data_IF_041444536746
#
_entry.id   IF_041444536746
#
_cell.length_a   1.000
_cell.length_b   1.000
_cell.length_c   1.000
_cell.angle_alpha   90.00
_cell.angle_beta   90.00
_cell.angle_gamma   90.00
#
_symmetry.space_group_name_H-M   'P 1'
#
loop_
_entity.id
_entity.type
_entity.pdbx_description
1 polymer ?
#
# COMPACT_ATOMS: atom_id res chain seq x y z
N UNK A 1 15.62 -9.84 2.42
CA UNK A 1 15.15 -8.20 2.46
C UNK A 1 15.91 -7.34 2.54
N UNK A 2 15.99 -7.09 1.48
CA UNK A 2 16.70 -5.73 1.91
C UNK A 2 16.96 -4.63 2.87
N UNK A 3 18.31 -4.35 3.86
CA UNK A 3 17.66 -3.57 4.60
C UNK A 3 18.29 -1.74 4.73
N UNK A 4 18.32 -1.47 3.67
CA UNK A 4 18.78 0.07 3.01
C UNK A 4 18.48 -0.29 1.78
N UNK A 5 18.05 0.88 1.19
CA UNK A 5 17.74 2.21 -0.29
C UNK A 5 19.04 1.23 -1.27
N UNK A 6 19.33 0.61 -2.29
CA UNK A 6 20.41 0.28 -3.16
C UNK A 6 20.56 1.45 -4.58
N UNK A 7 21.55 1.91 -4.80
CA UNK A 7 21.56 2.46 -5.94
C UNK A 7 21.36 2.17 -6.99
N UNK A 8 20.44 2.75 -8.04
CA UNK A 8 19.50 2.48 -9.41
C UNK A 8 18.20 2.06 -9.22
N UNK A 9 17.53 1.18 -7.93
CA UNK A 9 16.57 0.82 -7.30
C UNK A 9 15.41 2.01 -7.55
N UNK A 10 14.10 1.90 -7.70
CA UNK A 10 13.45 3.05 -7.43
C UNK A 10 12.14 2.31 -6.69
N UNK A 11 12.13 2.90 -5.12
CA UNK A 11 10.99 2.31 -4.84
C UNK A 11 9.66 3.69 -4.50
N UNK A 12 8.46 2.78 -4.59
CA UNK A 12 6.83 3.35 -4.25
C UNK A 12 6.23 2.78 -3.01
N UNK A 13 5.43 3.21 -2.59
CA UNK A 13 4.48 2.65 -1.51
C UNK A 13 3.34 3.04 -1.49
N UNK A 14 2.53 2.03 -0.69
CA UNK A 14 1.42 1.71 -0.30
C UNK A 14 1.18 2.19 1.14
N UNK A 15 -0.13 2.90 1.55
CA UNK A 15 -0.26 3.32 2.65
C UNK A 15 -2.14 3.08 3.19
N UNK A 16 -2.20 2.33 3.86
CA UNK A 16 -3.85 2.25 4.27
C UNK A 16 -3.78 2.56 5.64
N UNK A 17 -4.96 3.67 6.06
CA UNK A 17 -4.60 4.52 7.59
C UNK A 17 -5.75 3.58 7.88
N UNK A 18 -5.72 3.97 8.97
CA UNK A 18 -6.10 3.19 10.72
C UNK A 18 -6.19 4.51 11.54
N UNK A 19 -7.52 3.92 12.39
CA UNK A 19 -7.49 5.27 13.51
C UNK A 19 -7.53 4.33 15.25
N UNK A 20 -8.14 3.35 15.22
CA UNK A 20 -8.50 2.61 16.77
C UNK A 20 -8.03 1.22 16.53
N UNK A 21 -9.00 0.41 15.28
CA UNK A 21 -8.97 -1.05 15.97
C UNK A 21 -8.36 -1.85 14.89
N UNK A 22 -8.15 -0.71 13.74
CA UNK A 22 -7.53 -1.50 12.83
C UNK A 22 -6.02 -0.86 12.82
N UNK A 23 -5.20 -1.66 11.51
CA UNK A 23 -3.47 -1.68 11.60
C UNK A 23 -3.53 -0.06 10.77
N UNK A 24 -2.91 1.25 11.01
CA UNK A 24 -2.42 1.24 9.86
C UNK A 24 -0.56 0.98 9.07
N UNK A 25 -0.66 0.53 7.85
CA UNK A 25 -0.06 -0.13 7.10
C UNK A 25 0.89 0.42 5.96
N UNK A 26 1.94 0.91 6.18
CA UNK A 26 2.81 1.27 5.11
C UNK A 26 3.55 0.16 4.58
N UNK A 27 3.25 -0.38 3.35
CA UNK A 27 4.52 -1.25 2.28
C UNK A 27 4.88 -0.31 1.22
N UNK A 28 6.42 -0.74 1.43
CA UNK A 28 7.47 -0.34 0.06
C UNK A 28 7.90 -1.37 -0.69
N UNK A 29 7.59 -1.20 -1.81
CA UNK A 29 8.54 -2.00 -2.89
C UNK A 29 9.88 -1.37 -3.56
N UNK A 30 10.70 -2.25 -3.97
CA UNK A 30 11.74 -2.14 -4.71
C UNK A 30 10.41 -2.53 -6.59
N UNK A 31 10.36 -1.44 -6.82
CA UNK A 31 9.55 -1.34 -8.06
C UNK A 31 10.98 -1.98 -9.15
N UNK A 32 12.31 -1.73 -9.17
CA UNK A 32 12.70 -2.32 -10.16
C UNK A 32 12.94 -3.94 -10.32
N UNK A 33 12.97 -4.28 -8.98
CA UNK A 33 12.94 -5.52 -8.49
C UNK A 33 12.17 -6.77 -8.25
N UNK A 34 10.99 -5.91 -8.48
CA UNK A 34 9.62 -6.53 -7.95
C UNK A 34 9.40 -6.89 -6.26
N UNK A 35 10.02 -6.24 -5.47
CA UNK A 35 10.48 -6.88 -4.24
C UNK A 35 9.57 -5.82 -3.24
N UNK A 36 9.36 -6.62 -1.86
CA UNK A 36 8.75 -6.15 -0.93
C UNK A 36 10.09 -5.37 -0.14
N UNK A 37 10.57 -4.30 0.33
CA UNK A 37 11.31 -3.67 1.21
C UNK A 37 10.92 -3.61 2.90
N UNK A 38 9.93 -3.19 2.70
CA UNK A 38 9.56 -2.60 4.14
C UNK A 38 7.86 -3.35 4.14
N UNK A 39 7.47 -3.66 5.64
CA UNK A 39 5.78 -3.72 5.63
C UNK A 39 6.16 -2.89 7.44
N UNK A 40 4.98 -1.81 7.31
CA UNK A 40 5.30 -1.57 8.35
C UNK A 40 3.85 -1.45 9.14
N UNK A 41 3.32 -2.35 10.08
CA UNK A 41 2.36 -2.14 10.92
C UNK A 41 2.09 -1.95 12.04
N UNK A 42 1.04 -0.66 12.41
CA UNK A 42 0.98 -0.51 14.00
C UNK A 42 -0.49 0.15 14.33
N UNK A 43 -0.82 -0.02 14.91
CA UNK A 43 -2.16 0.38 15.88
C UNK A 43 -2.00 1.19 16.68
N UNK A 44 -3.30 1.72 17.56
CA UNK A 44 -3.30 2.66 18.65
C UNK A 44 -2.11 4.22 18.72
N UNK A 45 -1.85 4.22 17.37
CA UNK A 45 -0.88 5.56 17.49
C UNK A 45 -1.76 7.09 17.11
N UNK A 46 -1.93 8.19 17.56
CA UNK A 46 -2.51 9.44 16.81
C UNK A 46 -1.63 9.88 15.77
N UNK A 47 -2.44 10.16 14.96
CA UNK A 47 -2.23 10.34 13.15
C UNK A 47 -1.04 11.24 12.85
N UNK A 48 -0.66 12.24 14.24
CA UNK A 48 0.46 12.95 13.93
C UNK A 48 1.91 12.50 13.96
N UNK A 49 2.28 11.50 15.22
CA UNK A 49 2.77 10.06 15.22
C UNK A 49 3.25 9.16 14.06
N UNK A 50 1.96 9.01 13.60
CA UNK A 50 1.71 7.81 12.64
C UNK A 50 2.16 8.95 11.17
N UNK A 51 2.04 10.05 10.95
CA UNK A 51 2.63 10.53 9.81
C UNK A 51 4.03 10.90 10.08
N UNK A 52 4.55 11.24 11.05
CA UNK A 52 5.95 11.26 11.29
C UNK A 52 6.60 9.99 10.99
N UNK A 53 6.05 8.95 11.39
CA UNK A 53 6.34 7.52 11.29
C UNK A 53 6.99 7.18 9.66
N UNK A 54 5.89 7.72 9.06
CA UNK A 54 5.61 7.19 7.69
C UNK A 54 6.14 8.14 6.82
N UNK A 55 6.77 9.52 7.13
CA UNK A 55 7.30 10.10 6.20
C UNK A 55 9.28 9.74 6.65
N UNK A 56 9.13 9.14 7.85
CA UNK A 56 10.45 9.09 8.04
C UNK A 56 10.79 7.74 7.15
N UNK A 57 10.04 6.99 7.26
CA UNK A 57 10.29 5.33 6.44
C UNK A 57 10.36 6.12 4.84
N UNK A 58 9.47 6.81 4.42
CA UNK A 58 9.54 6.75 3.08
C UNK A 58 10.94 7.89 2.10
N UNK A 59 10.77 8.30 3.53
CA UNK A 59 12.21 9.24 3.05
C UNK A 59 13.55 8.45 3.21
N UNK A 60 13.97 7.87 4.00
CA UNK A 60 14.65 6.43 4.22
C UNK A 60 14.59 5.99 2.98
N UNK A 61 13.65 5.41 2.36
CA UNK A 61 13.59 4.78 1.23
C UNK A 61 13.49 5.53 -0.12
N UNK A 62 13.15 6.68 0.13
CA UNK A 62 13.77 7.83 -1.60
C UNK A 62 12.32 6.93 -2.04
N UNK A 63 11.16 7.36 -1.23
CA UNK A 63 9.83 6.65 -2.02
C UNK A 63 9.47 7.48 -2.97
N UNK A 64 9.00 7.58 -4.26
CA UNK A 64 9.22 8.44 -5.66
C UNK A 64 7.39 8.23 -5.87
N UNK A 65 6.85 7.68 -5.47
CA UNK A 65 5.21 7.56 -5.17
C UNK A 65 4.83 6.74 -3.94
N UNK A 66 3.83 7.55 -3.31
CA UNK A 66 2.99 6.95 -2.23
C UNK A 66 1.54 7.25 -2.69
N UNK A 67 1.04 5.96 -3.38
CA UNK A 67 -0.36 5.49 -3.05
C UNK A 67 -0.98 5.59 -1.90
N UNK A 68 -1.95 6.42 -1.14
CA UNK A 68 -2.54 6.34 0.44
C UNK A 68 -4.17 6.83 0.33
N UNK A 69 -4.48 5.88 0.65
CA UNK A 69 -6.04 5.65 1.12
C UNK A 69 -6.62 7.21 1.32
N UNK A 70 -7.80 7.52 0.74
CA UNK A 70 -8.25 8.75 1.03
C UNK A 70 -9.55 9.03 1.65
N UNK A 71 -10.42 7.73 1.88
CA UNK A 71 -11.71 7.81 2.14
C UNK A 71 -11.40 8.09 4.06
N UNK A 72 -12.25 8.90 4.38
CA UNK A 72 -12.66 9.95 5.49
C UNK A 72 -11.66 10.28 5.67
N UNK A 73 -10.44 10.27 6.84
CA UNK A 73 -9.44 10.65 7.72
C UNK A 73 -8.30 10.35 6.78
N UNK A 74 -8.47 9.65 5.77
CA UNK A 74 -7.40 9.63 4.86
C UNK A 74 -7.00 10.62 4.12
N UNK A 75 -8.13 11.60 3.50
CA UNK A 75 -7.69 12.37 2.49
C UNK A 75 -7.10 13.93 3.59
N UNK A 76 -7.48 14.05 4.84
CA UNK A 76 -6.79 15.17 5.66
C UNK A 76 -5.50 14.87 5.81
N UNK A 77 -5.08 13.43 6.19
CA UNK A 77 -3.97 12.68 6.93
C UNK A 77 -2.61 12.77 5.49
N UNK A 78 -3.65 12.94 4.21
CA UNK A 78 -2.69 12.78 2.74
C UNK A 78 -2.12 14.04 2.93
N UNK A 79 -3.05 15.16 2.93
CA UNK A 79 -2.61 16.40 2.97
C UNK A 79 -1.60 17.03 3.29
N UNK A 80 -1.87 16.72 4.91
CA UNK A 80 -0.09 17.07 6.07
C UNK A 80 0.68 16.21 4.93
N UNK A 81 1.06 15.01 4.91
CA UNK A 81 2.20 14.29 4.26
C UNK A 81 2.78 15.26 3.09
N UNK A 82 1.74 15.18 2.55
CA UNK A 82 2.32 15.87 1.18
C UNK A 82 2.98 17.65 1.36
N UNK A 83 1.73 18.12 2.09
CA UNK A 83 2.37 19.76 2.44
C UNK A 83 3.22 20.27 3.22
N UNK A 84 2.88 18.82 4.04
CA UNK A 84 4.54 19.55 6.02
C UNK A 84 5.00 18.56 5.40
N UNK A 85 5.09 17.27 4.92
CA UNK A 85 6.22 16.72 4.77
C UNK A 85 6.89 15.95 3.36
N UNK A 86 6.46 17.15 2.20
CA UNK A 86 6.90 17.26 1.44
C UNK A 86 6.83 15.61 0.45
N UNK A 87 6.06 14.97 0.81
CA UNK A 87 5.68 13.32 0.28
C UNK A 87 5.17 13.75 -1.22
N UNK A 88 5.34 12.46 -2.10
CA UNK A 88 4.98 11.98 -3.66
C UNK A 88 3.33 11.58 -3.22
N UNK A 89 3.06 12.25 -2.17
CA UNK A 89 1.48 11.38 -2.20
C UNK A 89 0.41 11.22 -3.33
N UNK A 90 -0.39 10.44 -3.44
CA UNK A 90 -1.40 10.22 -4.65
C UNK A 90 -2.65 9.91 -3.65
N UNK A 91 -3.72 10.54 -3.70
CA UNK A 91 -4.99 9.57 -3.45
C UNK A 91 -5.21 8.74 -3.92
N UNK A 92 -5.78 7.50 -3.16
CA UNK A 92 -6.27 6.37 -3.37
C UNK A 92 -7.61 6.37 -2.62
N UNK A 93 -8.73 6.54 -3.62
CA UNK A 93 -10.27 6.27 -3.35
C UNK A 93 -10.62 4.80 -3.29
N UNK A 94 -10.46 3.99 -2.23
CA UNK A 94 -11.35 2.24 -2.30
C UNK A 94 -12.78 2.64 -2.50
N UNK A 95 -13.33 2.04 -3.49
CA UNK A 95 -14.19 1.61 -4.05
C UNK A 95 -14.15 -0.17 -4.30
N UNK A 96 -15.60 -0.46 -4.75
CA UNK A 96 -15.44 -1.55 -4.85
C UNK A 96 -14.76 -2.52 -6.06
N UNK A 97 -15.03 -1.61 -7.21
CA UNK A 97 -13.83 -1.18 -8.56
C UNK A 97 -12.39 -1.12 -8.23
N UNK A 98 -12.46 0.05 -7.66
CA UNK A 98 -10.73 0.42 -7.75
C UNK A 98 -9.86 -0.81 -5.94
N UNK A 99 -10.73 -1.23 -5.43
CA UNK A 99 -10.17 -2.40 -4.73
C UNK A 99 -9.77 -3.63 -5.47
N UNK A 100 -10.73 -3.91 -6.17
CA UNK A 100 -11.28 -5.29 -7.16
C UNK A 100 -9.57 -5.03 -8.63
N UNK A 101 -9.48 -3.86 -8.97
CA UNK A 101 -8.71 -3.60 -9.86
C UNK A 101 -7.24 -3.65 -8.85
N UNK A 102 -6.74 -3.29 -8.38
CA UNK A 102 -5.46 -3.46 -7.68
C UNK A 102 -5.33 -4.92 -6.77
N UNK A 103 -6.34 -5.38 -6.64
CA UNK A 103 -5.88 -6.90 -5.95
C UNK A 103 -5.52 -7.71 -7.39
N UNK A 104 -6.35 -7.69 -8.65
CA UNK A 104 -6.33 -8.64 -9.97
C UNK A 104 -5.07 -8.28 -10.17
N UNK A 105 -4.41 -7.05 -10.38
CA UNK A 105 -3.40 -6.77 -10.33
C UNK A 105 -1.73 -6.96 -9.38
N UNK A 106 -2.31 -7.39 -8.36
CA UNK A 106 -1.40 -7.82 -7.40
C UNK A 106 -1.08 -9.73 -7.47
N UNK A 107 -2.74 -10.05 -7.56
CA UNK A 107 -2.36 -11.28 -8.24
C UNK A 107 -2.05 -12.06 -8.83
N UNK A 108 -2.53 -11.34 -9.87
CA UNK A 108 -1.73 -11.39 -11.43
C UNK A 108 -0.08 -11.41 -11.39
N UNK A 109 0.53 -10.48 -10.24
CA UNK A 109 2.17 -10.03 -9.97
C UNK A 109 2.59 -11.46 -10.00
N UNK A 110 2.03 -12.11 -8.48
CA UNK A 110 2.36 -13.81 -7.93
C UNK A 110 2.30 -14.83 -8.52
N UNK A 111 1.17 -15.18 -9.50
CA UNK A 111 0.66 -16.10 -10.36
C UNK A 111 2.01 -16.09 -11.74
N UNK A 112 2.13 -14.91 -11.83
CA UNK A 112 3.86 -14.44 -13.21
C UNK A 112 5.05 -14.20 -12.42
N UNK A 113 5.17 -14.41 -11.06
CA UNK A 113 6.34 -14.74 -10.42
C UNK A 113 7.23 -12.94 -10.28
N UNK A 114 6.32 -12.13 -10.81
CA UNK A 114 7.30 -10.64 -10.61
C UNK A 114 7.07 -10.29 -9.17
N UNK A 115 6.66 -10.98 -8.46
CA UNK A 115 6.81 -9.76 -6.69
C UNK A 115 7.18 -11.15 -6.06
N UNK A 116 8.55 -10.84 -4.86
CA UNK A 116 8.47 -11.28 -4.11
C UNK A 116 8.70 -10.62 -2.50
N UNK A 117 7.78 -11.12 -1.42
CA UNK A 117 7.15 -10.91 -0.25
C UNK A 117 7.95 -11.14 0.89
N UNK A 118 8.22 -10.37 2.00
CA UNK A 118 9.03 -11.11 2.94
C UNK A 118 8.62 -12.10 3.70
N UNK A 119 9.23 -13.15 4.44
CA UNK A 119 8.74 -14.18 5.00
C UNK A 119 7.84 -13.19 6.67
N UNK A 120 6.69 -12.41 5.87
CA UNK A 120 5.95 -11.91 7.24
C UNK A 120 4.53 -12.85 7.81
N UNK A 121 4.53 -13.69 8.86
CA UNK A 121 3.23 -14.41 8.89
C UNK A 121 1.89 -13.90 9.05
N UNK A 122 1.91 -12.30 9.08
CA UNK A 122 0.74 -11.88 9.34
C UNK A 122 0.15 -11.31 7.83
N UNK A 123 1.35 -10.81 6.97
CA UNK A 123 1.06 -10.34 5.59
C UNK A 123 0.47 -11.99 4.83
N UNK A 124 1.50 -12.97 4.89
CA UNK A 124 0.79 -14.17 4.65
C UNK A 124 -0.04 -14.87 4.42
N UNK A 125 -0.72 -14.62 6.02
CA UNK A 125 -2.82 -14.82 6.38
C UNK A 125 -3.08 -14.23 5.97
N UNK A 126 -3.29 -12.59 5.40
CA UNK A 126 -4.06 -11.83 5.30
C UNK A 126 -4.19 -11.92 3.31
N UNK A 127 -3.35 -12.13 2.89
CA UNK A 127 -3.29 -12.69 1.35
C UNK A 127 -4.25 -13.80 1.70
N UNK A 128 -3.82 -15.22 2.39
CA UNK A 128 -4.07 -16.60 2.00
C UNK A 128 -5.53 -16.12 2.50
N UNK A 129 -6.00 -15.49 2.84
CA UNK A 129 -7.61 -15.37 3.79
C UNK A 129 -8.34 -14.63 2.88
N UNK A 130 -7.73 -13.62 2.35
CA UNK A 130 -8.37 -12.85 1.11
C UNK A 130 -9.76 -13.51 0.20
N UNK A 131 -10.82 -13.35 0.23
CA UNK A 131 -12.19 -14.09 -0.35
C UNK A 131 -12.28 -13.10 -1.20
N UNK A 132 -12.47 -13.81 -2.65
CA UNK A 132 -13.51 -13.40 -3.69
C UNK A 132 -15.05 -13.36 -3.58
N UNK A 133 -16.23 -13.01 -3.62
CA UNK A 133 -17.31 -12.64 -4.07
C UNK A 133 -18.13 -12.57 -5.09
N UNK A 134 -18.73 -12.91 -5.54
CA UNK A 134 -19.77 -12.56 -7.36
C UNK A 134 -20.51 -11.63 -6.50
N UNK A 135 -20.42 -10.32 -7.01
CA UNK A 135 -22.19 -9.25 -6.68
C UNK A 135 -22.88 -9.67 -7.51
N UNK A 136 -23.90 -9.03 -7.33
CA UNK A 136 -25.48 -8.97 -7.91
C UNK A 136 -25.42 -8.12 -9.17
N UNK A 137 -24.66 -7.50 -9.30
CA UNK A 137 -24.07 -6.40 -10.71
C UNK A 137 -23.02 -7.11 -11.47
N UNK A 138 -22.48 -8.35 -11.41
CA UNK A 138 -21.91 -8.71 -11.88
C UNK A 138 -20.07 -8.91 -11.55
N UNK A 139 -20.01 -7.46 -10.62
CA UNK A 139 -18.72 -7.33 -10.19
C UNK A 139 -18.50 -8.60 -8.91
N UNK A 140 -16.73 -8.59 -8.90
CA UNK A 140 -15.83 -9.10 -7.82
C UNK A 140 -15.88 -8.18 -6.95
N UNK A 141 -16.45 -8.46 -5.55
CA UNK A 141 -16.14 -8.02 -4.69
C UNK A 141 -14.90 -8.69 -3.66
N UNK A 142 -13.71 -8.45 -3.21
CA UNK A 142 -12.76 -8.87 -2.44
C UNK A 142 -12.82 -8.41 -0.36
N UNK A 143 -12.96 -9.43 0.23
CA UNK A 143 -12.81 -8.85 1.55
C UNK A 143 -12.36 -10.08 2.19
N UNK A 144 -11.82 -9.54 3.32
CA UNK A 144 -11.43 -10.56 4.36
C UNK A 144 -12.15 -10.93 5.26
N UNK A 145 -12.24 -12.54 5.61
CA UNK A 145 -13.20 -12.80 6.66
C UNK A 145 -14.42 -12.09 7.19
N UNK A 146 -15.38 -12.39 8.02
CA UNK A 146 -15.40 -11.53 9.24
C UNK A 146 -14.71 -12.03 10.43
N UNK A 147 -13.55 -10.94 11.29
CA UNK A 147 -13.24 -11.08 12.38
C UNK A 147 -11.66 -11.27 11.56
N UNK A 148 -11.59 -11.12 10.53
CA UNK A 148 -10.20 -10.93 9.87
C UNK A 148 -9.60 -9.51 9.48
N UNK A 149 -8.32 -9.36 8.95
CA UNK A 149 -8.20 -7.98 8.29
C UNK A 149 -7.61 -8.27 6.70
N UNK A 150 -7.51 -6.73 6.13
CA UNK A 150 -7.05 -6.93 4.67
C UNK A 150 -6.16 -5.78 4.24
N UNK A 151 -5.87 -5.45 5.85
CA UNK A 151 -5.25 -3.69 6.24
C UNK A 151 -3.70 -4.24 4.87
N UNK A 152 -3.13 -5.13 5.68
CA UNK A 152 -1.77 -5.50 4.77
C UNK A 152 -1.78 -5.99 3.45
N UNK A 153 -3.03 -6.18 2.68
CA UNK A 153 -3.15 -6.83 1.24
C UNK A 153 -3.43 -5.46 1.06
N UNK A 154 -4.00 -4.62 1.05
CA UNK A 154 -4.51 -3.73 0.61
C UNK A 154 -3.54 -2.39 0.72
N UNK A 155 -2.28 -2.32 1.69
CA UNK A 155 -1.33 -1.51 1.51
C UNK A 155 -0.35 -1.88 0.57
N UNK A 156 -0.19 -3.19 0.12
CA UNK A 156 0.22 -3.67 -0.81
C UNK A 156 0.33 -3.81 -2.06
N UNK A 157 -0.66 -3.66 -2.79
CA UNK A 157 -1.64 -3.75 -3.55
C UNK A 157 -1.80 -1.91 -4.28
N UNK A 158 -1.80 -1.48 -3.42
CA UNK A 158 -1.54 0.22 -3.65
C UNK A 158 0.08 0.40 -4.27
N UNK A 159 0.87 -0.47 -3.44
CA UNK A 159 2.45 -0.36 -3.69
C UNK A 159 2.61 -0.70 -4.97
N UNK A 160 2.39 -2.07 -5.37
CA UNK A 160 1.81 -2.83 -6.22
C UNK A 160 1.97 -1.96 -7.45
N UNK A 161 0.40 -1.88 -7.04
CA UNK A 161 0.22 -0.76 -8.50
C UNK A 161 0.92 0.81 -8.90
N UNK A 162 1.66 1.38 -8.11
CA UNK A 162 2.46 2.01 -8.33
C UNK A 162 3.47 1.40 -9.20
N UNK A 163 3.94 0.21 -8.97
CA UNK A 163 5.12 -0.36 -9.90
C UNK A 163 5.48 0.16 -11.14
N UNK A 164 3.61 -0.15 -12.37
CA UNK A 164 3.48 -0.06 -13.20
C UNK A 164 4.25 1.73 -14.00
N UNK A 165 4.30 2.27 -13.15
CA UNK A 165 4.63 3.66 -13.36
C UNK A 165 5.60 3.97 -13.35
N UNK A 166 7.07 3.29 -13.29
CA UNK A 166 8.41 2.91 -13.57
C UNK A 166 9.47 4.22 -13.40
N UNK A 167 9.08 4.87 -12.70
CA UNK A 167 9.79 6.04 -11.67
C UNK A 167 9.49 7.55 -12.94
N UNK A 168 8.49 7.19 -13.93
CA UNK A 168 8.10 8.26 -14.50
C UNK A 168 6.61 8.86 -13.80
N UNK A 169 7.14 9.72 -12.92
CA UNK A 169 6.13 10.85 -12.32
C UNK A 169 5.57 11.28 -13.34
N UNK A 170 4.66 11.28 -13.78
CA UNK A 170 3.37 12.36 -14.36
C UNK A 170 3.09 13.74 -14.31
N UNK A 171 4.34 14.40 -14.69
CA UNK A 171 3.39 15.28 -14.44
C UNK A 171 2.17 16.18 -14.90
N UNK A 172 1.94 16.68 -13.46
CA UNK A 172 0.29 17.29 -13.49
C UNK A 172 0.60 18.55 -13.72
N UNK A 173 0.45 18.23 -15.11
CA UNK A 173 0.02 19.57 -15.72
C UNK A 173 -1.00 20.76 -15.11
#
# INVERSE_FOLDING_TARGET
TPTAPEEGSTYVAGLDWALTSDRTVLTVVDATKGMVVEVDAFTGIDYRPQRERIAAKCKYWGVSILSAEANAMGKPNNDQLRYDYQLPVRDFTTTNATKADIIESLASAFENRRIAIPRDAALIMELESLEASRMANGMTRYAAPDGMHDDRVMSLAMAWANTQYGGRVPLLL
#
